data_IF_720613443862
#
_entry.id   IF_720613443862
#
_cell.length_a   1.000
_cell.length_b   1.000
_cell.length_c   1.000
_cell.angle_alpha   90.00
_cell.angle_beta   90.00
_cell.angle_gamma   90.00
#
_symmetry.space_group_name_H-M   'P 1'
#
loop_
_entity.id
_entity.type
_entity.pdbx_description
1 polymer ?
#
# COMPACT_ATOMS: atom_id res chain seq x y z
N UNK A 1 8.31 2.74 14.33
CA UNK A 1 7.65 2.26 12.93
C UNK A 1 9.14 1.97 11.81
N UNK A 2 9.26 1.28 11.66
CA UNK A 2 9.94 1.10 10.59
C UNK A 2 9.59 1.00 9.35
N UNK A 3 10.04 1.55 8.23
CA UNK A 3 9.93 1.74 7.04
C UNK A 3 9.55 0.29 6.00
N UNK A 4 8.48 0.38 4.82
CA UNK A 4 7.99 -1.25 5.18
C UNK A 4 7.91 -1.13 3.16
N UNK A 5 7.34 -0.65 2.78
CA UNK A 5 7.51 -0.06 1.17
C UNK A 5 6.81 1.36 0.68
N UNK A 6 6.61 1.04 -0.72
CA UNK A 6 5.85 2.19 -1.61
C UNK A 6 4.83 1.76 -2.36
N UNK A 7 3.52 2.47 -2.27
CA UNK A 7 2.77 1.55 -2.98
C UNK A 7 2.18 2.26 -4.25
N UNK A 8 2.28 1.97 -5.23
CA UNK A 8 1.62 2.44 -6.49
C UNK A 8 0.34 1.28 -6.97
N UNK A 9 -0.60 2.52 -7.41
CA UNK A 9 -1.82 2.31 -7.86
C UNK A 9 -1.65 1.70 -9.49
N UNK A 10 -2.00 0.63 -10.00
CA UNK A 10 -1.79 0.52 -11.65
C UNK A 10 -3.58 0.24 -11.85
N UNK A 11 -3.68 0.01 -13.45
CA UNK A 11 -4.51 -0.75 -13.44
C UNK A 11 -4.93 -2.39 -14.02
N UNK A 12 -3.71 -2.93 -13.86
CA UNK A 12 -3.77 -3.85 -13.84
C UNK A 12 -1.84 -4.14 -13.53
N UNK A 13 -1.67 -5.50 -12.75
CA UNK A 13 -0.29 -5.96 -12.12
C UNK A 13 0.71 -6.07 -13.40
N UNK A 14 -0.03 -7.02 -14.53
CA UNK A 14 1.29 -7.29 -15.28
C UNK A 14 1.57 -5.81 -16.22
N UNK A 15 0.19 -5.25 -16.23
CA UNK A 15 1.13 -3.71 -17.27
C UNK A 15 1.88 -2.95 -16.32
N UNK A 16 1.44 -2.62 -15.15
CA UNK A 16 2.16 -2.25 -13.74
C UNK A 16 3.67 -2.40 -13.70
N UNK A 17 3.85 -4.05 -13.58
CA UNK A 17 5.62 -4.77 -13.50
C UNK A 17 5.92 -4.52 -14.61
N UNK A 18 5.60 -4.55 -16.00
CA UNK A 18 6.28 -4.27 -17.38
C UNK A 18 7.19 -2.63 -17.26
N UNK A 19 6.16 -1.78 -16.70
CA UNK A 19 6.54 -0.38 -16.58
C UNK A 19 7.49 -0.31 -15.38
N UNK A 20 7.34 -0.89 -14.16
CA UNK A 20 8.14 -0.88 -13.55
C UNK A 20 9.50 -1.51 -13.32
N UNK A 21 9.78 -2.35 -13.93
CA UNK A 21 10.50 -3.58 -14.56
C UNK A 21 11.55 -2.49 -15.39
N UNK A 22 10.92 -2.18 -16.58
CA UNK A 22 10.86 -1.12 -17.62
C UNK A 22 12.12 0.18 -17.13
N UNK A 23 11.86 0.86 -16.08
CA UNK A 23 12.36 2.32 -15.28
C UNK A 23 13.19 1.79 -14.64
N UNK A 24 13.03 0.98 -13.44
CA UNK A 24 13.68 0.67 -12.09
C UNK A 24 14.29 -0.37 -12.13
N UNK A 25 15.26 -0.71 -11.71
CA UNK A 25 16.54 -1.66 -11.38
C UNK A 25 15.65 -2.77 -10.36
N UNK A 26 14.83 -3.24 -10.91
CA UNK A 26 13.94 -4.69 -9.85
C UNK A 26 14.94 -5.52 -10.70
N UNK A 27 14.73 -6.28 -8.90
CA UNK A 27 15.94 -8.23 -9.10
C UNK A 27 15.02 -9.47 -8.91
N UNK A 28 13.99 -8.45 -7.85
CA UNK A 28 13.24 -9.93 -8.02
C UNK A 28 11.60 -9.48 -7.58
N UNK A 29 10.27 -10.04 -7.98
CA UNK A 29 8.93 -10.08 -7.31
C UNK A 29 8.59 -10.97 -6.48
N UNK A 30 7.49 -10.68 -5.73
CA UNK A 30 7.05 -11.85 -4.91
C UNK A 30 5.99 -12.14 -6.19
N UNK A 31 5.34 -13.78 -5.50
CA UNK A 31 3.80 -13.80 -6.49
C UNK A 31 2.94 -12.84 -5.67
N UNK A 32 1.88 -12.90 -6.97
CA UNK A 32 0.36 -11.73 -6.40
C UNK A 32 -0.19 -11.97 -5.62
N UNK A 33 -0.39 -11.44 -4.67
CA UNK A 33 -1.82 -11.66 -3.81
C UNK A 33 -2.98 -10.99 -3.79
N UNK A 34 -3.87 -12.04 -3.89
CA UNK A 34 -6.13 -11.29 -4.05
C UNK A 34 -6.03 -11.13 -2.70
N UNK A 35 -6.83 -10.09 -2.57
CA UNK A 35 -7.35 -9.61 -1.60
C UNK A 35 -8.72 -9.38 -1.57
N UNK A 36 -10.05 -10.17 -1.66
CA UNK A 36 -11.39 -9.85 -1.46
C UNK A 36 -11.71 -9.07 -0.67
N UNK A 37 -11.32 -8.78 0.28
CA UNK A 37 -11.69 -7.68 1.79
C UNK A 37 -11.33 -6.37 1.07
N UNK A 38 -9.86 -6.24 0.99
CA UNK A 38 -9.63 -4.64 0.82
C UNK A 38 -10.27 -4.76 -0.70
N UNK A 39 -10.56 -5.50 -2.05
CA UNK A 39 -10.83 -5.54 -3.09
C UNK A 39 -9.66 -4.70 -4.19
N UNK A 40 -8.19 -5.55 -4.32
CA UNK A 40 -7.18 -5.01 -4.58
C UNK A 40 -6.46 -7.10 -4.86
N UNK A 41 -5.42 -6.75 -6.03
CA UNK A 41 -4.39 -7.84 -6.16
C UNK A 41 -2.96 -6.25 -5.96
N UNK A 42 -2.01 -7.29 -5.26
CA UNK A 42 -1.02 -6.77 -5.00
C UNK A 42 -0.23 -7.85 -5.14
N UNK A 43 1.15 -7.37 -5.78
CA UNK A 43 2.73 -7.45 -6.05
C UNK A 43 3.91 -6.82 -5.30
N UNK A 44 4.81 -7.62 -4.43
CA UNK A 44 5.53 -6.27 -4.05
C UNK A 44 7.06 -6.58 -5.12
N UNK A 45 7.92 -5.59 -5.49
CA UNK A 45 8.94 -5.85 -6.48
C UNK A 45 9.85 -5.18 -5.55
N UNK A 46 11.18 -5.76 -5.59
CA UNK A 46 11.99 -5.07 -4.74
C UNK A 46 13.56 -4.69 -5.92
N UNK A 47 14.18 -3.31 -5.86
CA UNK A 47 15.32 -2.87 -6.84
C UNK A 47 16.80 -3.55 -6.11
N UNK A 48 17.47 -3.24 -6.69
CA UNK A 48 19.05 -3.84 -6.17
C UNK A 48 19.47 -3.32 -4.86
N UNK A 49 18.74 -1.98 -4.46
CA UNK A 49 19.19 -1.57 -3.09
C UNK A 49 17.92 -1.83 -1.84
N UNK A 50 16.87 -2.81 -1.94
CA UNK A 50 16.05 -3.80 -1.60
C UNK A 50 15.32 -2.29 -1.19
N UNK A 51 15.49 -1.48 -2.14
CA UNK A 51 13.54 -0.91 -2.00
C UNK A 51 12.48 -1.53 -2.48
N UNK A 52 11.47 -1.72 -1.73
CA UNK A 52 10.05 -2.48 -1.95
C UNK A 52 8.94 -1.50 -2.22
N UNK A 53 8.47 -2.08 -3.60
CA UNK A 53 7.56 -1.19 -4.07
C UNK A 53 5.99 -2.07 -4.71
N UNK A 54 4.83 -1.73 -3.75
CA UNK A 54 3.84 -2.48 -3.97
C UNK A 54 3.27 -2.13 -5.15
N UNK A 55 2.90 -2.75 -6.08
CA UNK A 55 1.97 -2.72 -7.36
C UNK A 55 0.21 -3.07 -6.81
N UNK A 56 -0.46 -1.86 -6.50
CA UNK A 56 -1.89 -1.93 -6.18
C UNK A 56 -2.57 -2.34 -7.17
N UNK A 57 -3.74 -3.23 -7.57
CA UNK A 57 -4.45 -3.09 -8.89
C UNK A 57 -5.85 -3.63 -8.09
N UNK A 58 -6.80 -3.12 -9.04
CA UNK A 58 -8.36 -3.72 -8.39
C UNK A 58 -8.23 -5.00 -8.72
N UNK A 59 -9.81 -5.30 -7.85
CA UNK A 59 -10.24 -7.45 -7.77
C UNK A 59 -11.69 -6.89 -7.64
N UNK A 60 -12.33 -6.82 -8.79
CA UNK A 60 -13.97 -6.75 -8.84
C UNK A 60 -14.14 -5.20 -8.79
N UNK A 61 -15.51 -4.83 -8.54
CA UNK A 61 -15.77 -3.59 -8.27
C UNK A 61 -15.52 -3.11 -6.94
N UNK A 62 -16.65 -1.70 -6.55
CA UNK A 62 -16.24 -0.87 -5.90
C UNK A 62 -14.61 -1.48 -5.09
N UNK A 63 -13.65 -1.30 -5.45
CA UNK A 63 -12.30 -1.23 -5.37
C UNK A 63 -12.01 0.64 -4.90
N UNK A 64 -10.59 0.40 -3.79
CA UNK A 64 -10.16 1.36 -3.84
C UNK A 64 -9.21 2.34 -4.86
N UNK A 65 -8.48 1.51 -6.06
CA UNK A 65 -8.12 1.75 -7.20
C UNK A 65 -8.60 2.62 -8.16
N UNK A 66 -10.01 1.96 -8.88
CA UNK A 66 -10.75 2.25 -10.11
C UNK A 66 -10.68 4.39 -9.78
N UNK A 67 -11.40 4.87 -8.97
CA UNK A 67 -11.60 5.98 -8.76
C UNK A 67 -10.34 6.87 -8.59
N UNK A 68 -8.87 6.31 -7.81
CA UNK A 68 -7.49 7.07 -8.12
C UNK A 68 -7.34 7.19 -9.31
N UNK A 69 -7.06 5.88 -9.86
CA UNK A 69 -6.88 6.33 -11.30
C UNK A 69 -7.46 6.77 -12.28
N UNK A 70 -9.04 7.26 -12.38
CA UNK A 70 -10.06 7.86 -13.03
C UNK A 70 -9.66 9.28 -12.81
N UNK A 71 -9.22 9.75 -11.60
CA UNK A 71 -8.74 11.20 -11.48
C UNK A 71 -7.45 11.72 -11.63
N UNK A 72 -6.64 10.65 -12.11
CA UNK A 72 -5.28 10.71 -12.82
C UNK A 72 -4.15 11.57 -11.34
N UNK A 73 -4.71 10.77 -10.10
CA UNK A 73 -4.12 11.90 -8.73
C UNK A 73 -3.84 10.74 -7.75
N UNK A 74 -2.11 10.59 -7.21
CA UNK A 74 -2.46 9.62 -6.10
C UNK A 74 -1.87 8.44 -6.65
N UNK A 75 -1.58 8.24 -7.73
CA UNK A 75 -1.03 7.10 -8.50
C UNK A 75 0.47 6.28 -7.39
N UNK A 76 1.10 7.24 -7.07
CA UNK A 76 1.98 7.10 -5.90
C UNK A 76 1.37 7.30 -4.72
N UNK A 77 0.68 6.30 -4.48
CA UNK A 77 -0.58 6.16 -3.08
C UNK A 77 0.01 6.39 -1.82
N UNK A 78 0.80 5.37 -1.39
CA UNK A 78 1.27 5.58 0.41
C UNK A 78 2.36 4.98 0.63
N UNK A 79 3.03 5.71 1.36
CA UNK A 79 4.09 4.77 2.52
C UNK A 79 3.82 4.36 3.18
N UNK A 80 4.53 3.19 3.50
CA UNK A 80 4.15 2.05 4.43
C UNK A 80 4.86 1.93 5.28
N UNK A 81 4.88 1.67 6.45
CA UNK A 81 5.10 1.70 7.90
C UNK A 81 4.82 0.46 8.97
N UNK A 82 5.82 -0.47 9.64
CA UNK A 82 5.13 -1.46 10.17
C UNK A 82 5.55 -1.01 11.94
N UNK A 83 4.49 -1.26 12.62
CA UNK A 83 4.57 -1.27 13.97
C UNK A 83 4.40 -2.36 15.17
N UNK A 84 5.08 -2.35 15.70
CA UNK A 84 5.49 -3.31 17.14
C UNK A 84 4.27 -3.21 17.81
N UNK A 85 4.17 -2.20 17.95
CA UNK A 85 2.86 -0.78 18.76
C UNK A 85 1.84 -0.60 18.14
N UNK A 86 1.06 -1.66 17.73
CA UNK A 86 0.33 -0.70 16.55
C UNK A 86 -0.72 -0.24 17.12
N UNK A 87 -1.73 -0.42 17.76
CA UNK A 87 -2.52 -0.21 18.51
C UNK A 87 -2.11 1.49 19.18
N UNK A 88 -0.79 1.61 19.61
CA UNK A 88 -0.42 3.16 20.11
C UNK A 88 0.18 3.73 19.35
N UNK A 89 0.40 3.43 17.69
CA UNK A 89 0.79 4.54 16.99
C UNK A 89 -0.49 4.69 16.22
N UNK A 90 -1.44 3.97 15.93
CA UNK A 90 -2.49 4.42 15.77
C UNK A 90 -3.66 5.60 16.44
N UNK A 91 -3.06 5.40 17.83
CA UNK A 91 -3.84 6.38 18.65
C UNK A 91 -2.72 7.77 18.73
N UNK A 92 -1.36 7.47 18.52
CA UNK A 92 -0.30 8.70 18.18
C UNK A 92 -0.46 9.34 17.26
N UNK A 93 -0.55 8.75 16.80
CA UNK A 93 -0.69 9.66 14.71
C UNK A 93 -1.97 10.60 14.75
N UNK A 94 -3.33 10.16 15.17
CA UNK A 94 -4.49 10.41 15.53
C UNK A 94 -4.04 11.79 16.30
N UNK A 95 -3.56 12.09 17.58
CA UNK A 95 -3.18 13.25 18.15
C UNK A 95 -2.30 14.19 17.48
N UNK A 96 -1.66 13.70 16.39
CA UNK A 96 -0.43 14.33 15.63
C UNK A 96 -1.36 15.00 14.18
N UNK A 97 -2.48 15.26 14.30
CA UNK A 97 -3.36 15.10 13.17
C UNK A 97 -2.99 14.72 11.88
N UNK A 98 -3.31 12.90 12.02
CA UNK A 98 -3.35 12.46 10.68
C UNK A 98 -4.66 11.62 10.93
N UNK A 99 -5.56 12.03 9.94
CA UNK A 99 -6.56 11.44 9.64
C UNK A 99 -7.19 10.06 9.38
N UNK A 100 -7.65 9.19 10.14
CA UNK A 100 -7.54 7.28 9.55
C UNK A 100 -8.84 7.75 8.55
N UNK A 101 -8.45 6.77 7.18
CA UNK A 101 -9.24 6.81 6.09
C UNK A 101 -10.05 5.11 6.06
N UNK A 102 -10.25 5.06 7.30
CA UNK A 102 -11.31 3.67 7.43
C UNK A 102 -10.73 3.43 8.96
N UNK A 103 -10.97 1.62 8.82
CA UNK A 103 -10.88 0.96 10.28
C UNK A 103 -9.56 0.23 9.71
N UNK A 104 -9.04 -0.18 10.75
CA UNK A 104 -8.20 -1.07 10.73
C UNK A 104 -8.57 -2.89 9.96
N UNK A 105 -7.97 -3.57 9.13
CA UNK A 105 -8.02 -4.84 8.47
C UNK A 105 -7.66 -5.27 8.35
N UNK A 106 -7.50 -6.65 8.28
CA UNK A 106 -6.59 -7.85 7.97
C UNK A 106 -6.23 -7.35 6.56
N UNK A 107 -5.15 -8.03 6.06
CA UNK A 107 -4.36 -8.15 4.74
C UNK A 107 -3.83 -9.37 4.79
N UNK A 108 -4.17 -9.38 3.18
CA UNK A 108 -4.00 -11.33 3.09
C UNK A 108 -2.22 -10.97 2.82
N UNK A 109 -1.80 -9.88 1.97
CA UNK A 109 -0.54 -9.35 1.79
C UNK A 109 0.17 -9.50 2.92
N UNK A 110 -0.18 -9.45 3.67
CA UNK A 110 0.93 -9.31 5.42
C UNK A 110 0.37 -10.36 6.17
N UNK A 111 -0.05 -11.54 5.81
CA UNK A 111 -0.31 -13.11 6.41
C UNK A 111 -1.65 -12.23 7.55
N UNK A 112 -2.36 -11.58 7.10
CA UNK A 112 -3.67 -11.53 8.07
C UNK A 112 -3.12 -9.55 9.25
N UNK A 113 -2.21 -9.33 9.23
CA UNK A 113 -1.86 -8.61 9.72
C UNK A 113 -2.77 -7.92 9.44
N UNK A 114 -3.22 -6.74 10.57
CA UNK A 114 -4.04 -5.48 10.61
C UNK A 114 -3.33 -4.16 9.75
N UNK A 115 -4.13 -4.11 8.93
CA UNK A 115 -3.51 -2.09 7.97
C UNK A 115 -4.40 -1.27 8.53
N UNK A 116 -4.00 -0.12 8.58
CA UNK A 116 -4.55 1.18 8.69
C UNK A 116 -4.64 2.86 7.39
N UNK A 117 -5.21 3.14 6.69
CA UNK A 117 -4.53 4.12 6.17
C UNK A 117 -4.90 5.45 6.70
N UNK A 118 -4.27 6.26 6.86
CA UNK A 118 -3.88 7.71 7.23
C UNK A 118 -3.97 9.16 6.27
N UNK A 119 -4.87 9.89 6.05
CA UNK A 119 -4.16 11.16 5.79
C UNK A 119 -3.37 11.95 6.40
N UNK A 120 -1.96 12.36 6.36
CA UNK A 120 -1.19 13.25 7.06
C UNK A 120 -1.80 14.55 7.20
N UNK A 121 -1.15 15.39 7.85
CA UNK A 121 -1.70 16.81 7.68
C UNK A 121 0.18 17.32 6.54
N UNK A 122 0.42 16.56 6.36
CA UNK A 122 1.95 16.57 5.06
C UNK A 122 0.49 16.52 3.29
N UNK A 123 -0.43 16.33 3.61
CA UNK A 123 -1.08 15.54 2.69
C UNK A 123 -1.31 14.30 1.73
N UNK A 124 -0.36 13.81 2.11
CA UNK A 124 0.36 12.12 1.97
C UNK A 124 -0.29 11.26 2.91
N UNK A 125 -0.50 10.03 2.11
CA UNK A 125 -1.15 8.87 2.37
C UNK A 125 0.08 8.09 3.32
N UNK A 126 -0.19 7.85 4.65
CA UNK A 126 0.51 6.37 5.13
C UNK A 126 -0.52 5.24 5.21
N UNK A 127 0.24 4.14 4.96
CA UNK A 127 -0.20 3.00 5.65
C UNK A 127 0.38 2.57 6.88
N UNK A 128 -0.14 1.63 8.35
CA UNK A 128 0.60 1.45 9.37
C UNK A 128 0.40 0.00 9.24
N UNK A 129 1.37 -1.26 9.58
CA UNK A 129 1.01 -2.35 9.20
C UNK A 129 1.41 -2.88 10.66
N UNK A 130 0.62 -3.87 11.53
CA UNK A 130 0.74 -4.73 12.14
C UNK A 130 1.69 -5.54 12.20
N UNK A 131 3.30 -5.61 13.12
CA UNK A 131 3.94 -6.56 13.13
C UNK A 131 3.99 -7.39 14.59
#
# INVERSE_FOLDING_TARGET
>A
MNFDHIGIFVKDIKHGLNHLKDIFPIVRCSQEHKDPLLKVIVQFCYDKDGVCYELVAPNGSNNPVDSVLASNSNILNHIAYRSKVFDKTVEDLRKKGCVPLGTAKPAIAFDGARVIFFLTPLRMIIEIIEE
#
